data_IF_773785545183
#
_entry.id   IF_773785545183
#
_cell.length_a   1.000
_cell.length_b   1.000
_cell.length_c   1.000
_cell.angle_alpha   90.00
_cell.angle_beta   90.00
_cell.angle_gamma   90.00
#
_symmetry.space_group_name_H-M   'P 1'
#
loop_
_entity.id
_entity.type
_entity.pdbx_description
1 polymer ?
#
# COMPACT_ATOMS: atom_id res chain seq x y z
N UNK A 1 17.20 4.28 -14.32
CA UNK A 1 15.72 3.96 -14.20
C UNK A 1 14.91 3.24 -15.24
N UNK A 2 14.61 1.79 -15.08
CA UNK A 2 14.08 1.19 -15.65
C UNK A 2 12.15 1.56 -15.50
N UNK A 3 11.52 1.23 -16.46
CA UNK A 3 9.84 1.01 -16.19
C UNK A 3 9.66 1.12 -14.51
N UNK A 4 9.85 0.02 -14.34
CA UNK A 4 9.67 -0.42 -12.81
C UNK A 4 10.03 0.63 -11.77
N UNK A 5 11.10 1.09 -11.32
CA UNK A 5 12.01 2.26 -10.65
C UNK A 5 11.29 2.94 -10.70
N UNK A 6 10.64 3.52 -12.13
CA UNK A 6 9.69 4.62 -12.05
C UNK A 6 8.01 4.69 -11.14
N UNK A 7 7.51 3.48 -11.21
CA UNK A 7 6.39 2.99 -11.02
C UNK A 7 6.32 3.12 -9.64
N UNK A 8 7.37 2.35 -8.64
CA UNK A 8 7.93 2.11 -7.58
C UNK A 8 8.03 3.57 -7.35
N UNK A 9 8.85 4.66 -7.22
CA UNK A 9 9.03 5.71 -6.78
C UNK A 9 7.44 6.48 -7.17
N UNK A 10 6.78 6.44 -8.06
CA UNK A 10 5.64 6.92 -8.03
C UNK A 10 4.62 6.54 -7.14
N UNK A 11 4.51 5.64 -6.43
CA UNK A 11 3.74 4.41 -5.87
C UNK A 11 3.92 4.63 -4.13
N UNK A 12 5.15 4.94 -3.93
CA UNK A 12 6.07 5.30 -2.87
C UNK A 12 5.38 6.50 -2.65
N UNK A 13 5.82 7.76 -3.27
CA UNK A 13 5.12 9.37 -3.25
C UNK A 13 3.70 9.16 -3.03
N UNK A 14 2.96 8.27 -3.87
CA UNK A 14 1.70 8.55 -3.45
C UNK A 14 0.96 7.93 -1.78
N UNK A 15 2.06 6.76 -1.65
CA UNK A 15 1.48 6.29 -0.15
C UNK A 15 1.87 7.61 0.99
N UNK A 16 3.28 8.23 1.15
CA UNK A 16 3.27 9.30 1.65
C UNK A 16 2.48 10.50 2.04
N UNK A 17 2.33 11.01 0.91
CA UNK A 17 1.40 11.65 -0.02
C UNK A 17 -0.16 11.73 0.73
N UNK A 18 -0.74 10.80 0.69
CA UNK A 18 -1.90 10.01 1.41
C UNK A 18 -2.07 9.65 2.86
N UNK A 19 -0.64 9.32 3.39
CA UNK A 19 -0.84 9.51 5.36
C UNK A 19 -0.79 10.80 5.25
N UNK A 20 0.27 11.70 4.78
CA UNK A 20 0.19 12.97 5.36
C UNK A 20 -1.46 13.82 4.79
N UNK A 21 -2.31 13.38 3.89
CA UNK A 21 -3.40 14.33 3.55
C UNK A 21 -4.72 13.55 4.23
N UNK A 22 -4.29 12.44 4.87
CA UNK A 22 -5.73 11.96 5.52
C UNK A 22 -5.29 11.72 6.93
N UNK A 23 -6.39 12.23 7.55
CA UNK A 23 -6.15 11.85 9.15
C UNK A 23 -6.28 10.45 9.81
N UNK A 24 -7.03 9.68 8.42
CA UNK A 24 -7.78 8.47 9.05
C UNK A 24 -7.35 7.67 7.28
N UNK A 25 -6.26 7.17 7.19
CA UNK A 25 -5.50 6.16 6.21
C UNK A 25 -5.83 4.93 6.80
N UNK A 26 -6.41 4.00 5.25
CA UNK A 26 -6.71 2.56 5.26
C UNK A 26 -6.33 2.15 4.37
N UNK A 27 -5.53 1.08 4.33
CA UNK A 27 -5.85 0.25 2.92
C UNK A 27 -6.18 -0.86 3.08
N UNK A 28 -7.34 -1.21 1.81
CA UNK A 28 -7.96 -2.41 1.92
C UNK A 28 -6.92 -3.42 0.83
N UNK A 29 -6.98 -4.87 1.67
CA UNK A 29 -6.11 -5.63 1.51
C UNK A 29 -6.63 -7.37 1.04
N UNK A 30 -7.03 -7.85 0.07
CA UNK A 30 -7.88 -9.01 -0.81
C UNK A 30 -6.86 -10.09 -0.53
N UNK A 31 -5.75 -10.03 0.09
CA UNK A 31 -4.26 -11.50 -0.27
C UNK A 31 -4.65 -11.62 -1.67
N UNK A 32 -4.96 -10.96 -2.99
CA UNK A 32 -4.78 -11.19 -4.44
C UNK A 32 -3.28 -10.34 -4.57
N UNK A 33 -2.86 -10.65 -5.87
CA UNK A 33 -1.09 -10.19 -6.14
C UNK A 33 -1.52 -8.87 -6.19
N UNK A 34 -2.13 -8.09 -6.49
CA UNK A 34 -2.18 -6.58 -6.72
C UNK A 34 -1.80 -5.96 -4.97
N UNK A 35 -2.80 -6.41 -4.24
CA UNK A 35 -2.92 -5.74 -2.85
C UNK A 35 -1.52 -6.56 -1.97
N UNK A 36 -0.92 -7.73 -2.48
CA UNK A 36 0.46 -7.76 -1.43
C UNK A 36 1.46 -6.65 -2.41
N UNK A 37 1.25 -6.60 -3.31
CA UNK A 37 2.37 -5.51 -4.45
C UNK A 37 1.69 -4.51 -3.48
N UNK A 38 1.00 -3.54 -3.17
CA UNK A 38 0.52 -2.47 -2.83
C UNK A 38 1.07 -2.08 -1.19
N UNK A 39 1.18 -3.56 -0.77
CA UNK A 39 1.47 -4.15 0.92
C UNK A 39 2.73 -3.93 0.77
N UNK A 40 3.42 -4.60 -0.15
CA UNK A 40 5.22 -3.94 -0.21
C UNK A 40 5.72 -2.67 -0.31
N UNK A 41 4.93 -1.95 -1.50
CA UNK A 41 4.76 -0.68 -1.91
C UNK A 41 4.82 0.67 -0.44
N UNK A 42 3.97 -0.32 0.44
CA UNK A 42 3.88 0.81 1.76
C UNK A 42 4.69 0.57 3.04
N UNK A 43 5.22 -0.70 2.83
CA UNK A 43 6.13 -1.17 3.56
C UNK A 43 7.23 -0.22 2.92
N UNK A 44 7.93 -0.32 1.83
CA UNK A 44 8.97 0.55 1.11
C UNK A 44 8.74 2.38 1.78
N UNK A 45 7.40 2.49 1.25
CA UNK A 45 7.22 3.79 2.07
C UNK A 45 7.89 4.33 3.10
N UNK A 46 7.60 3.56 4.00
CA UNK A 46 8.17 3.77 5.29
C UNK A 46 8.57 2.62 5.96
N UNK A 47 9.54 2.67 5.72
CA UNK A 47 11.01 2.18 5.88
C UNK A 47 11.03 0.31 6.33
N UNK A 48 9.91 0.04 6.16
CA UNK A 48 9.74 -1.49 6.77
C UNK A 48 8.50 -1.52 7.86
N UNK A 49 8.10 -0.48 7.98
CA UNK A 49 6.44 -0.28 8.44
C UNK A 49 5.23 0.21 7.83
N UNK A 50 3.96 -0.16 8.06
CA UNK A 50 2.78 0.12 7.68
C UNK A 50 2.16 0.98 8.51
N UNK A 51 2.22 2.43 8.80
CA UNK A 51 1.60 2.87 9.60
C UNK A 51 0.23 3.69 9.84
N UNK A 52 -0.75 2.53 8.80
CA UNK A 52 -1.98 2.59 8.82
C UNK A 52 -2.39 1.51 9.15
N UNK A 53 -3.91 1.06 9.06
CA UNK A 53 -4.38 0.11 9.17
C UNK A 53 -4.71 -1.01 7.91
N UNK A 54 -4.73 -1.89 7.91
CA UNK A 54 -4.84 -3.31 6.46
C UNK A 54 -6.06 -3.34 6.73
N UNK A 55 -7.26 -3.54 6.13
CA UNK A 55 -8.52 -3.89 6.24
C UNK A 55 -8.53 -4.97 4.99
N UNK A 56 -9.21 -6.34 5.31
CA UNK A 56 -9.56 -7.59 4.94
C UNK A 56 -11.18 -7.59 4.87
N UNK A 57 -11.27 -7.33 3.87
CA UNK A 57 -13.05 -8.15 4.19
C UNK A 57 -13.32 -9.56 3.48
N UNK A 58 -13.86 -10.15 4.80
CA UNK A 58 -13.94 -11.81 4.40
C UNK A 58 -15.57 -11.55 4.35
N UNK A 59 -15.74 -12.33 2.58
CA UNK A 59 -17.08 -12.68 2.25
C UNK A 59 -17.87 -14.00 2.52
N UNK A 60 -16.98 -14.74 3.51
CA UNK A 60 -17.07 -16.16 3.36
C UNK A 60 -17.10 -16.88 3.11
N UNK A 61 -17.05 -16.64 1.10
CA UNK A 61 -16.65 -18.02 0.41
C UNK A 61 -15.55 -17.99 -0.04
N UNK A 62 -15.65 -19.61 0.04
CA UNK A 62 -14.59 -20.67 -0.10
C UNK A 62 -13.88 -20.70 -1.71
#
# INVERSE_FOLDING_TARGET
MNHLDALESQSIYIFREAFESFDKLAMLWSIGKDSNVMLWLARKAFLGHVPFPVVHVDTSYK
#
